data_IF_141790022566
#
_entry.id   IF_141790022566
#
_cell.length_a   1.000
_cell.length_b   1.000
_cell.length_c   1.000
_cell.angle_alpha   90.00
_cell.angle_beta   90.00
_cell.angle_gamma   90.00
#
_symmetry.space_group_name_H-M   'P 1'
#
loop_
_entity.id
_entity.type
_entity.pdbx_description
1 polymer ?
#
# COMPACT_ATOMS: atom_id res chain seq x y z
N UNK A 1 -4.38 -6.62 -30.25
CA UNK A 1 -3.75 -6.93 -29.39
C UNK A 1 -3.41 -6.03 -28.06
N UNK A 2 -4.05 -5.57 -27.10
CA UNK A 2 -3.84 -4.66 -25.83
C UNK A 2 -2.61 -5.16 -25.28
N UNK A 3 -1.30 -3.82 -25.54
CA UNK A 3 -0.33 -4.25 -24.69
C UNK A 3 -0.72 -3.81 -23.53
N UNK A 4 -0.52 -4.78 -22.23
CA UNK A 4 -0.83 -4.80 -21.20
C UNK A 4 0.78 -3.81 -20.62
N UNK A 5 0.82 -2.42 -20.72
CA UNK A 5 1.60 -1.63 -19.98
C UNK A 5 1.46 -1.91 -18.56
N UNK A 6 2.73 -2.81 -17.81
CA UNK A 6 2.80 -2.97 -16.37
C UNK A 6 3.47 -0.76 -16.09
N UNK A 7 2.16 -0.57 -15.55
CA UNK A 7 2.02 0.34 -14.61
C UNK A 7 3.07 0.40 -13.50
N UNK A 8 4.19 0.74 -13.96
CA UNK A 8 5.34 0.83 -12.38
C UNK A 8 4.68 2.38 -11.67
N UNK A 9 4.52 2.16 -10.65
CA UNK A 9 4.07 3.55 -9.64
C UNK A 9 5.64 3.36 -9.36
N UNK A 10 6.16 4.88 -9.48
CA UNK A 10 7.74 5.13 -8.36
C UNK A 10 7.28 5.17 -7.16
N UNK A 11 8.40 5.00 -6.36
CA UNK A 11 8.92 4.64 -4.69
C UNK A 11 8.38 5.85 -4.07
N UNK A 12 8.90 6.84 -4.42
CA UNK A 12 8.30 8.20 -3.78
C UNK A 12 6.97 8.36 -3.94
N UNK A 13 5.98 8.03 -4.48
CA UNK A 13 4.84 7.77 -4.63
C UNK A 13 4.45 7.10 -3.91
N UNK A 14 4.51 5.80 -3.96
CA UNK A 14 4.22 4.93 -3.10
C UNK A 14 4.40 5.44 -1.15
N UNK A 15 5.30 6.33 -0.94
CA UNK A 15 6.07 6.44 -0.25
C UNK A 15 4.88 7.83 0.21
N UNK A 16 4.58 8.43 -0.40
CA UNK A 16 3.85 9.43 -0.30
C UNK A 16 2.33 9.12 -0.06
N UNK A 17 1.76 8.72 -1.18
CA UNK A 17 0.10 7.31 -0.80
C UNK A 17 0.32 7.02 1.04
N UNK A 18 1.12 6.42 1.26
CA UNK A 18 1.13 6.02 2.44
C UNK A 18 1.27 6.30 3.56
N UNK A 19 1.87 7.84 3.26
CA UNK A 19 1.74 8.85 4.32
C UNK A 19 0.31 9.77 4.98
N UNK A 20 -0.15 9.69 3.37
CA UNK A 20 -1.68 9.95 3.25
C UNK A 20 -2.64 9.46 4.29
N UNK A 21 -2.82 7.71 3.58
CA UNK A 21 -3.29 6.93 4.42
C UNK A 21 -3.59 6.98 5.88
N UNK A 22 -2.10 6.92 6.06
CA UNK A 22 -1.89 6.90 8.34
C UNK A 22 -2.25 7.82 8.48
N UNK A 23 -2.75 9.40 7.81
CA UNK A 23 -3.17 10.58 8.24
C UNK A 23 -4.32 10.63 8.05
N UNK A 24 -5.11 9.83 7.11
CA UNK A 24 -6.34 9.47 7.30
C UNK A 24 -6.78 8.60 7.55
N UNK A 25 -6.22 8.03 8.11
CA UNK A 25 -6.59 6.61 9.37
C UNK A 25 -6.97 5.42 8.50
N UNK A 26 -6.63 5.28 7.06
CA UNK A 26 -7.47 4.69 5.78
C UNK A 26 -6.64 3.51 5.55
N UNK A 27 -6.88 2.23 5.35
CA UNK A 27 -6.33 1.56 5.18
C UNK A 27 -6.90 0.94 3.48
N UNK A 28 -5.55 0.91 1.90
CA UNK A 28 -6.54 0.80 0.48
C UNK A 28 -6.14 -0.91 0.56
N UNK A 29 -6.82 -1.61 -0.42
CA UNK A 29 -6.55 -2.73 -0.89
C UNK A 29 -6.83 -2.79 -1.71
N UNK A 30 -5.56 -3.23 -2.98
CA UNK A 30 -6.01 -3.42 -4.38
C UNK A 30 -6.46 -5.00 -4.72
N UNK A 31 -7.07 -5.69 -4.99
CA UNK A 31 -7.19 -7.23 -5.78
C UNK A 31 -7.90 -6.93 -7.30
N UNK A 32 -6.61 -8.06 -8.10
CA UNK A 32 -7.45 -8.11 -9.43
C UNK A 32 -8.53 -9.38 -8.92
N UNK A 33 -9.40 -9.40 -9.95
CA UNK A 33 -10.16 -9.86 -9.95
C UNK A 33 -9.88 -10.97 -11.59
N UNK A 34 -10.40 -12.13 -11.53
CA UNK A 34 -10.60 -13.05 -12.35
C UNK A 34 -10.85 -12.80 -14.12
N UNK A 35 -11.64 -12.08 -14.15
CA UNK A 35 -11.94 -11.08 -15.74
C UNK A 35 -11.37 -10.08 -15.86
N UNK A 36 -10.31 -9.84 -15.53
CA UNK A 36 -9.45 -8.67 -15.34
C UNK A 36 -9.91 -7.17 -14.96
N UNK A 37 -10.85 -7.33 -14.03
CA UNK A 37 -11.54 -6.32 -13.15
C UNK A 37 -10.07 -5.89 -12.27
N UNK A 38 -10.16 -4.52 -11.52
CA UNK A 38 -9.56 -4.37 -10.28
C UNK A 38 -10.39 -3.65 -9.24
N UNK A 39 -10.82 -4.61 -8.17
CA UNK A 39 -11.39 -4.26 -6.84
C UNK A 39 -10.29 -3.41 -6.10
N UNK A 40 -11.05 -2.22 -5.69
CA UNK A 40 -10.71 -1.64 -4.76
C UNK A 40 -11.14 -1.35 -3.23
N UNK A 41 -10.81 -2.02 -2.28
CA UNK A 41 -11.22 -1.63 -0.86
C UNK A 41 -10.54 -0.36 -0.26
N UNK A 42 -11.56 0.32 0.34
CA UNK A 42 -11.10 1.35 1.40
C UNK A 42 -11.72 1.32 2.63
N UNK A 43 -10.94 1.09 3.47
CA UNK A 43 -11.36 1.08 4.87
C UNK A 43 -10.94 1.90 6.32
N UNK A 44 -11.70 1.81 7.26
CA UNK A 44 -11.11 2.36 8.14
C UNK A 44 -9.75 1.68 8.99
N UNK A 45 -8.65 2.27 8.66
CA UNK A 45 -7.42 1.25 9.02
C UNK A 45 -7.76 1.24 10.68
N UNK A 46 -7.97 0.08 11.17
CA UNK A 46 -7.86 -0.56 12.34
C UNK A 46 -7.47 0.65 13.23
N UNK A 47 -7.15 1.71 14.07
CA UNK A 47 -6.39 2.11 14.46
C UNK A 47 -5.22 1.35 15.40
N UNK A 48 -4.20 1.16 14.83
CA UNK A 48 -3.28 0.48 15.48
C UNK A 48 -3.12 0.71 16.87
N UNK A 49 -3.29 -0.01 17.90
CA UNK A 49 -2.60 0.10 18.96
C UNK A 49 -1.52 0.60 19.28
N UNK A 50 -1.10 2.14 19.83
CA UNK A 50 -0.07 3.16 19.74
C UNK A 50 0.89 2.01 20.65
N UNK A 51 1.64 1.04 20.11
CA UNK A 51 2.61 -0.19 20.05
C UNK A 51 3.51 0.88 19.99
N UNK A 52 4.29 1.57 20.89
CA UNK A 52 5.03 2.04 20.31
C UNK A 52 6.90 1.44 19.53
N UNK A 53 6.79 2.09 18.72
CA UNK A 53 8.42 1.18 17.70
C UNK A 53 8.34 -0.19 16.97
N UNK A 54 7.14 -0.23 16.15
CA UNK A 54 7.00 -1.31 14.95
C UNK A 54 6.32 -0.03 13.67
N UNK A 55 7.42 0.87 13.22
CA UNK A 55 6.85 1.85 12.06
C UNK A 55 7.31 0.33 10.70
N UNK A 56 6.65 0.93 10.07
CA UNK A 56 6.66 0.50 8.48
C UNK A 56 8.16 0.44 7.89
N UNK A 57 9.13 1.20 8.00
CA UNK A 57 10.10 1.85 7.29
C UNK A 57 11.12 0.74 8.01
N UNK A 58 10.77 0.19 9.15
CA UNK A 58 12.02 -1.20 9.56
C UNK A 58 11.50 -2.15 9.19
N UNK A 59 10.27 -2.49 8.92
CA UNK A 59 9.79 -3.73 8.21
C UNK A 59 10.31 -3.72 6.47
N UNK A 60 10.21 -2.55 5.86
CA UNK A 60 10.73 -2.61 4.54
C UNK A 60 12.28 -2.48 4.32
N UNK A 61 13.44 -2.29 5.61
CA UNK A 61 14.41 -2.01 5.42
C UNK A 61 15.17 -3.58 5.62
N UNK A 62 14.16 -4.25 6.42
CA UNK A 62 14.29 -5.67 6.93
C UNK A 62 14.44 -6.54 5.36
N UNK A 63 12.98 -6.08 4.94
CA UNK A 63 12.89 -7.27 3.46
C UNK A 63 13.92 -6.54 2.27
N UNK A 64 14.53 -5.48 2.64
CA UNK A 64 15.39 -4.69 1.11
C UNK A 64 17.27 -5.55 1.76
N UNK A 65 17.53 -6.02 2.65
CA UNK A 65 18.23 -6.47 3.58
C UNK A 65 18.76 -8.54 3.19
N UNK A 66 17.79 -9.37 2.62
CA UNK A 66 17.61 -10.78 2.18
C UNK A 66 18.19 -10.56 0.83
#
# INVERSE_FOLDING_TARGET
MMTVRRAMIPEAELRRWARVSRKEGVAIRGRRDPDGGLTVEISPSASAPSIGGDDLDDRLAAFGAG
#
